data_IF_251609439117
#
_entry.id   IF_251609439117
#
_cell.length_a   1.000
_cell.length_b   1.000
_cell.length_c   1.000
_cell.angle_alpha   90.00
_cell.angle_beta   90.00
_cell.angle_gamma   90.00
#
_symmetry.space_group_name_H-M   'P 1'
#
loop_
_entity.id
_entity.type
_entity.pdbx_description
1 polymer ?
#
# COMPACT_ATOMS: atom_id res chain seq x y z
N UNK A 1 -12.84 -11.52 43.85
CA UNK A 1 -11.55 -11.76 43.09
C UNK A 1 -12.17 -10.95 42.06
N UNK A 2 -11.23 -10.09 41.89
CA UNK A 2 -11.25 -9.06 40.65
C UNK A 2 -10.87 -9.04 39.47
N UNK A 3 -11.92 -8.82 38.13
CA UNK A 3 -10.52 -9.16 37.42
C UNK A 3 -9.81 -7.56 36.88
N UNK A 4 -8.69 -7.35 36.91
CA UNK A 4 -8.13 -5.80 36.49
C UNK A 4 -8.02 -6.56 34.65
N UNK A 5 -8.87 -4.91 33.99
CA UNK A 5 -8.80 -4.93 32.62
C UNK A 5 -7.41 -4.45 32.35
N UNK A 6 -6.69 -5.15 32.01
CA UNK A 6 -5.31 -5.09 31.46
C UNK A 6 -5.30 -4.39 30.15
N UNK A 7 -5.66 -3.53 29.82
CA UNK A 7 -5.67 -2.40 28.68
C UNK A 7 -7.12 -1.93 28.33
N UNK A 8 -7.43 -0.26 28.82
CA UNK A 8 -8.20 0.47 27.63
C UNK A 8 -7.39 0.88 26.07
N UNK A 9 -7.75 -0.18 25.10
CA UNK A 9 -7.45 0.22 23.99
C UNK A 9 -7.77 1.61 23.55
N UNK A 10 -6.85 2.53 23.73
CA UNK A 10 -6.32 3.73 23.07
C UNK A 10 -7.05 3.67 21.63
N UNK A 11 -8.08 4.56 21.50
CA UNK A 11 -8.77 4.62 19.94
C UNK A 11 -7.41 5.34 19.14
N UNK A 12 -7.00 5.29 18.24
CA UNK A 12 -6.12 5.91 17.33
C UNK A 12 -7.31 7.32 16.43
N UNK A 13 -6.89 8.58 17.31
CA UNK A 13 -7.89 9.35 16.51
C UNK A 13 -7.54 10.08 15.50
N UNK A 14 -5.89 9.66 15.28
CA UNK A 14 -5.28 10.41 13.67
C UNK A 14 -5.09 9.45 12.60
N UNK A 15 -6.25 9.48 11.53
CA UNK A 15 -6.59 9.12 10.69
C UNK A 15 -4.94 9.08 9.43
N UNK A 16 -4.60 7.95 9.28
CA UNK A 16 -3.51 7.92 8.19
C UNK A 16 -3.83 8.37 6.79
N UNK A 17 -2.99 9.28 6.24
CA UNK A 17 -2.13 9.52 5.28
C UNK A 17 -1.75 8.78 4.20
N UNK A 18 -2.38 8.80 3.25
CA UNK A 18 -1.53 7.84 1.50
C UNK A 18 -1.45 9.03 0.97
N UNK A 19 -0.07 9.43 0.31
CA UNK A 19 0.53 9.80 -0.51
C UNK A 19 1.11 9.41 -1.66
N UNK A 20 0.13 8.64 -2.53
CA UNK A 20 1.02 7.82 -4.01
C UNK A 20 1.78 8.83 -4.68
N UNK A 21 3.31 8.13 -4.90
CA UNK A 21 4.33 9.06 -5.68
C UNK A 21 4.12 7.98 -7.18
N UNK A 22 3.36 8.20 -7.92
CA UNK A 22 2.93 8.20 -9.03
C UNK A 22 1.92 8.93 -9.79
N UNK A 23 2.25 9.51 -11.28
CA UNK A 23 1.19 10.87 -11.61
C UNK A 23 0.10 9.82 -12.93
N UNK A 24 0.71 8.84 -13.66
CA UNK A 24 -0.12 7.94 -14.47
C UNK A 24 0.60 6.68 -15.11
N UNK A 25 0.00 5.74 -14.96
CA UNK A 25 1.05 4.73 -15.10
C UNK A 25 0.71 3.65 -16.43
N UNK A 26 1.20 4.52 -17.21
CA UNK A 26 1.78 3.89 -18.92
C UNK A 26 3.12 2.72 -18.78
N UNK A 27 3.12 1.55 -18.62
CA UNK A 27 3.97 0.61 -18.42
C UNK A 27 4.01 0.01 -19.44
N UNK A 28 4.94 0.05 -20.70
CA UNK A 28 5.61 -0.81 -22.21
C UNK A 28 5.44 -1.95 -21.43
N UNK A 29 4.85 -2.70 -22.24
CA UNK A 29 5.40 -3.88 -22.02
C UNK A 29 6.23 -4.25 -22.13
N UNK A 30 7.04 -5.39 -21.15
CA UNK A 30 8.75 -6.14 -20.97
C UNK A 30 9.13 -5.18 -19.63
N UNK A 31 8.80 -3.84 -19.12
CA UNK A 31 9.17 -2.94 -18.65
C UNK A 31 8.69 -3.57 -16.92
N UNK A 32 9.37 -3.82 -15.88
CA UNK A 32 8.58 -3.71 -14.29
C UNK A 32 8.74 -2.54 -13.98
N UNK A 33 7.41 -1.81 -13.28
CA UNK A 33 6.73 -0.70 -12.42
C UNK A 33 7.46 -1.15 -11.16
N UNK A 34 8.15 0.28 -10.62
CA UNK A 34 7.96 0.90 -9.20
C UNK A 34 6.80 1.25 -8.57
N UNK A 35 5.76 0.89 -7.66
CA UNK A 35 5.10 1.82 -7.35
C UNK A 35 5.88 2.13 -5.68
N UNK A 36 5.40 3.55 -5.84
CA UNK A 36 6.07 4.26 -4.22
C UNK A 36 4.63 5.05 -3.69
N UNK A 37 4.60 4.76 -2.90
CA UNK A 37 3.63 5.43 -1.31
C UNK A 37 4.07 6.26 -0.33
N UNK A 38 4.18 7.07 -0.11
CA UNK A 38 4.52 8.10 1.50
C UNK A 38 3.00 7.72 2.16
N UNK A 39 3.30 7.12 3.51
CA UNK A 39 2.30 7.10 4.61
C UNK A 39 2.60 8.13 5.40
N UNK A 40 1.53 9.51 5.90
CA UNK A 40 1.93 9.97 7.14
C UNK A 40 1.04 9.61 8.00
N UNK A 41 1.44 9.39 9.47
CA UNK A 41 0.52 8.34 10.46
C UNK A 41 1.33 9.11 11.79
N UNK A 42 0.93 9.15 12.90
CA UNK A 42 1.37 9.67 14.33
C UNK A 42 3.16 8.55 15.00
N UNK A 43 3.12 7.89 13.82
CA UNK A 43 4.11 6.40 13.78
C UNK A 43 3.50 5.22 14.61
N UNK A 44 2.52 5.16 14.64
CA UNK A 44 1.81 4.05 15.44
C UNK A 44 1.15 3.29 14.42
N UNK A 45 0.40 3.46 13.72
CA UNK A 45 -0.70 2.39 13.63
C UNK A 45 -0.13 1.73 12.20
N UNK A 46 0.10 2.30 11.08
CA UNK A 46 0.81 1.40 9.65
C UNK A 46 0.89 0.16 10.00
N UNK A 47 0.93 -0.82 10.32
CA UNK A 47 1.72 -2.50 9.96
C UNK A 47 1.92 -2.76 8.68
N UNK A 48 0.93 -2.33 7.55
CA UNK A 48 0.97 -2.67 6.12
C UNK A 48 0.11 -2.33 5.02
N UNK A 49 1.00 -1.94 4.18
CA UNK A 49 0.26 -1.47 2.78
C UNK A 49 0.07 -2.47 1.55
N UNK A 50 -0.71 -2.18 0.78
CA UNK A 50 -1.30 -2.95 0.00
C UNK A 50 -1.24 -2.15 -1.51
N UNK A 51 -1.23 -2.46 -2.47
CA UNK A 51 -1.34 -1.79 -3.64
C UNK A 51 -2.24 -2.94 -4.32
N UNK A 52 -3.66 -2.57 -5.12
CA UNK A 52 -4.73 -3.22 -6.15
C UNK A 52 -4.62 -2.85 -7.38
N UNK A 53 -4.65 -3.37 -8.32
CA UNK A 53 -4.14 -3.07 -8.99
C UNK A 53 -5.03 -4.21 -10.39
N UNK A 54 -5.05 -3.64 -11.43
CA UNK A 54 -5.45 -4.79 -13.01
C UNK A 54 -5.31 -4.33 -13.86
N UNK A 55 -5.37 -5.18 -14.93
CA UNK A 55 -4.91 -5.45 -16.16
C UNK A 55 -5.76 -4.83 -17.22
N UNK A 56 -5.44 -4.42 -18.46
CA UNK A 56 -6.56 -3.48 -18.77
C UNK A 56 -7.74 -4.17 -19.62
N UNK A 57 -9.03 -4.30 -19.36
CA UNK A 57 -9.96 -5.14 -20.03
C UNK A 57 -10.13 -6.42 -18.77
N UNK A 58 -9.60 -6.11 -17.82
CA UNK A 58 -10.25 -7.38 -16.59
C UNK A 58 -10.96 -6.44 -15.42
N UNK A 59 -11.59 -7.75 -15.03
CA UNK A 59 -12.79 -6.93 -13.88
C UNK A 59 -12.22 -7.57 -12.65
N UNK A 60 -10.96 -8.51 -12.38
CA UNK A 60 -10.65 -8.32 -10.98
C UNK A 60 -9.22 -7.98 -10.94
N UNK A 61 -9.34 -7.40 -9.61
CA UNK A 61 -8.20 -6.47 -9.26
C UNK A 61 -7.03 -8.00 -8.26
N UNK A 62 -5.89 -7.54 -9.04
CA UNK A 62 -4.62 -8.34 -8.37
C UNK A 62 -3.99 -6.95 -7.10
N UNK A 63 -3.87 -7.93 -5.56
CA UNK A 63 -3.28 -7.36 -4.80
C UNK A 63 -1.63 -7.52 -4.73
N UNK A 64 -0.87 -6.80 -4.10
CA UNK A 64 0.47 -6.88 -3.94
C UNK A 64 0.61 -6.06 -2.77
N UNK A 65 1.20 -6.80 -1.83
CA UNK A 65 2.04 -6.17 -0.55
C UNK A 65 2.88 -5.08 -1.30
N UNK A 66 3.37 -3.96 -0.28
CA UNK A 66 4.50 -3.12 -0.36
C UNK A 66 5.01 -3.66 0.86
N UNK A 67 6.35 -3.45 0.50
CA UNK A 67 7.53 -3.16 1.58
C UNK A 67 7.97 -2.36 2.06
N UNK A 68 7.91 -1.73 3.25
CA UNK A 68 8.53 -1.05 4.25
C UNK A 68 9.88 -0.51 3.59
N UNK A 69 10.38 0.22 2.92
CA UNK A 69 11.86 0.70 2.38
C UNK A 69 12.37 1.94 3.48
N UNK A 70 11.49 2.64 4.06
CA UNK A 70 11.89 3.94 5.07
C UNK A 70 10.34 4.04 5.89
N UNK A 71 11.05 4.99 6.90
CA UNK A 71 9.88 4.97 8.02
C UNK A 71 8.53 5.30 7.61
N UNK A 72 8.57 6.11 6.50
CA UNK A 72 7.04 6.68 5.86
C UNK A 72 7.06 5.79 4.55
N UNK A 73 8.11 5.29 3.80
CA UNK A 73 7.97 4.99 2.57
C UNK A 73 7.74 3.30 2.58
N UNK A 74 6.80 2.99 1.19
CA UNK A 74 6.85 1.69 0.81
C UNK A 74 6.78 1.79 -0.26
N UNK A 75 7.60 0.56 -1.21
CA UNK A 75 7.66 -0.02 -2.17
C UNK A 75 7.26 -1.27 -2.90
N UNK A 76 6.86 -1.44 -4.29
CA UNK A 76 6.53 -2.76 -4.53
C UNK A 76 6.97 -2.35 -5.87
N UNK A 77 7.67 -3.76 -7.00
CA UNK A 77 7.84 -3.57 -8.34
C UNK A 77 6.63 -4.72 -8.51
N UNK A 78 6.02 -3.53 -9.27
CA UNK A 78 4.68 -4.74 -10.78
C UNK A 78 5.44 -4.91 -11.70
N UNK A 79 5.74 -6.00 -12.34
CA UNK A 79 6.08 -6.86 -13.42
C UNK A 79 4.97 -6.32 -14.48
N UNK A 80 5.78 -6.30 -16.08
CA UNK A 80 4.98 -5.90 -16.92
C UNK A 80 4.03 -7.26 -17.25
N UNK A 81 4.54 -8.45 -17.14
CA UNK A 81 4.14 -9.66 -17.08
C UNK A 81 2.44 -9.71 -16.28
N UNK A 82 2.41 -8.75 -15.29
CA UNK A 82 1.19 -8.65 -14.47
C UNK A 82 0.16 -7.34 -15.07
N UNK A 83 0.78 -7.08 -15.84
CA UNK A 83 0.07 -5.60 -16.47
C UNK A 83 -0.18 -5.66 -17.97
N UNK A 84 -1.46 -5.81 -18.84
CA UNK A 84 -1.25 -5.71 -19.75
C UNK A 84 -2.51 -4.21 -20.44
N UNK A 85 -1.48 -3.29 -21.32
CA UNK A 85 -2.29 -2.77 -22.18
C UNK A 85 -3.06 -2.95 -23.00
N UNK A 86 -3.99 -2.16 -23.59
CA UNK A 86 -4.52 -1.81 -24.61
C UNK A 86 -4.31 -1.37 -25.39
#
# INVERSE_FOLDING_TARGET
>A
MTLSLLGQGQIDTTPATVLPNFDTLQTIAGQSFTVSLQTFDDNTAIRQAEVYFKKGGETAFTKMALKKTAERFWQATIDSNQITMR
#
